data_IF_803647538749
#
_entry.id   IF_803647538749
#
_cell.length_a   1.000
_cell.length_b   1.000
_cell.length_c   1.000
_cell.angle_alpha   90.00
_cell.angle_beta   90.00
_cell.angle_gamma   90.00
#
_symmetry.space_group_name_H-M   'P 1'
#
loop_
_entity.id
_entity.type
_entity.pdbx_description
1 polymer ?
#
# COMPACT_ATOMS: atom_id res chain seq x y z
N UNK A 1 -9.31 30.40 -24.24
CA UNK A 1 -9.61 29.05 -24.88
C UNK A 1 -8.72 28.12 -23.06
N UNK A 2 -9.67 27.75 -22.20
CA UNK A 2 -8.88 27.16 -21.05
C UNK A 2 -8.61 25.80 -21.68
N UNK A 3 -6.86 25.29 -21.98
CA UNK A 3 -6.91 23.86 -21.94
C UNK A 3 -7.29 23.07 -20.89
N UNK A 4 -8.49 22.07 -21.27
CA UNK A 4 -8.35 21.25 -19.94
C UNK A 4 -7.29 20.17 -19.79
N UNK A 5 -7.09 20.87 -18.94
CA UNK A 5 -5.50 20.13 -18.45
C UNK A 5 -5.94 18.55 -18.05
N UNK A 6 -5.00 17.83 -19.14
CA UNK A 6 -5.50 16.14 -18.71
C UNK A 6 -5.60 15.39 -17.46
N UNK A 7 -6.66 14.83 -17.47
CA UNK A 7 -7.16 14.63 -16.00
C UNK A 7 -5.90 14.14 -14.72
N UNK A 8 -4.90 13.22 -15.66
CA UNK A 8 -3.54 13.11 -15.01
C UNK A 8 -2.83 14.04 -14.77
N UNK A 9 -2.94 15.29 -14.90
CA UNK A 9 -2.05 16.65 -14.88
C UNK A 9 -2.70 17.06 -13.22
N UNK A 10 -3.91 16.54 -13.50
CA UNK A 10 -4.90 17.61 -12.15
C UNK A 10 -4.58 16.92 -10.62
N UNK A 11 -4.71 15.45 -10.84
CA UNK A 11 -4.50 14.48 -9.73
C UNK A 11 -3.55 14.88 -8.63
N UNK A 12 -2.43 15.27 -9.30
CA UNK A 12 -1.27 15.81 -7.91
C UNK A 12 -1.85 16.43 -7.34
N UNK A 13 -2.45 17.25 -8.16
CA UNK A 13 -2.37 19.05 -7.12
C UNK A 13 -4.45 18.72 -6.13
N UNK A 14 -4.61 17.84 -6.93
CA UNK A 14 -6.16 17.52 -6.33
C UNK A 14 -5.68 16.42 -4.75
N UNK A 15 -4.99 15.64 -5.22
CA UNK A 15 -4.61 14.90 -3.88
C UNK A 15 -3.63 15.47 -2.49
N UNK A 16 -3.22 16.49 -3.50
CA UNK A 16 -2.57 17.23 -1.86
C UNK A 16 -3.58 18.39 -1.71
N UNK A 17 -4.47 18.55 -2.32
CA UNK A 17 -5.36 20.06 -1.60
C UNK A 17 -6.38 19.04 -1.02
N UNK A 18 -7.33 17.09 -1.21
CA UNK A 18 -7.92 17.15 -0.06
C UNK A 18 -6.60 16.51 1.31
N UNK A 19 -5.89 16.11 0.95
CA UNK A 19 -4.95 15.62 1.78
C UNK A 19 -4.81 16.91 2.81
N UNK A 20 -4.29 18.36 2.38
CA UNK A 20 -4.81 19.31 2.91
C UNK A 20 -5.50 19.70 4.00
N UNK A 21 -6.80 19.72 2.89
CA UNK A 21 -8.21 20.03 3.58
C UNK A 21 -8.71 19.00 4.57
N UNK A 22 -8.36 18.08 4.68
CA UNK A 22 -8.45 16.75 5.75
C UNK A 22 -7.92 16.85 7.07
N UNK A 23 -6.43 17.45 6.53
CA UNK A 23 -5.56 17.70 7.85
C UNK A 23 -6.25 19.23 9.00
N UNK A 24 -6.09 20.36 7.92
CA UNK A 24 -6.75 21.51 8.65
C UNK A 24 -8.25 21.68 9.44
N UNK A 25 -9.07 20.04 9.46
CA UNK A 25 -10.30 19.44 10.06
C UNK A 25 -9.65 18.60 10.91
N UNK A 26 -8.66 18.27 11.34
CA UNK A 26 -7.93 17.32 12.17
C UNK A 26 -8.74 15.81 11.98
N UNK A 27 -9.04 15.42 10.98
CA UNK A 27 -9.76 14.21 10.06
C UNK A 27 -8.10 13.44 9.87
N UNK A 28 -8.86 12.06 10.32
CA UNK A 28 -8.10 11.06 9.66
C UNK A 28 -8.65 10.41 8.05
N UNK A 29 -7.51 10.65 6.99
CA UNK A 29 -8.22 9.72 5.61
C UNK A 29 -7.09 8.73 5.06
N UNK A 30 -8.31 7.57 4.93
CA UNK A 30 -7.32 6.34 4.38
C UNK A 30 -7.79 6.88 2.63
N UNK A 31 -6.85 6.33 1.82
CA UNK A 31 -6.41 6.37 0.66
C UNK A 31 -6.35 4.96 -0.16
N UNK A 32 -6.86 4.22 -0.77
CA UNK A 32 -6.69 3.20 -1.97
C UNK A 32 -5.95 3.35 -3.10
N UNK A 33 -4.74 2.63 -2.95
CA UNK A 33 -4.62 2.76 -4.61
C UNK A 33 -3.94 1.50 -4.96
N UNK A 34 -4.48 1.07 -6.21
CA UNK A 34 -4.14 -0.26 -6.73
C UNK A 34 -3.45 0.07 -7.71
N UNK A 35 -2.62 -1.54 -7.47
CA UNK A 35 -1.00 -1.55 -8.24
C UNK A 35 -1.08 -2.67 -8.85
N UNK A 36 -0.32 -2.85 -9.92
CA UNK A 36 -0.28 -4.18 -10.92
C UNK A 36 -0.12 -5.38 -9.88
N UNK A 37 -0.85 -6.19 -9.99
CA UNK A 37 -0.65 -7.69 -9.44
C UNK A 37 0.34 -8.66 -10.14
N UNK A 38 0.23 -8.45 -11.38
CA UNK A 38 1.27 -9.59 -11.73
C UNK A 38 2.62 -8.30 -12.49
N UNK A 39 3.94 -8.77 -12.73
CA UNK A 39 4.52 -7.61 -12.90
C UNK A 39 5.49 -6.65 -11.68
N UNK A 40 6.20 -6.14 -12.16
CA UNK A 40 6.95 -5.23 -11.50
C UNK A 40 6.08 -4.02 -10.90
N UNK A 41 5.97 -3.99 -9.26
CA UNK A 41 5.01 -3.35 -8.73
C UNK A 41 5.22 -1.61 -9.44
N UNK A 42 4.04 -0.95 -9.39
CA UNK A 42 4.19 0.11 -10.07
C UNK A 42 4.21 0.79 -8.76
N UNK A 43 4.51 2.34 -8.82
CA UNK A 43 4.26 3.14 -7.30
C UNK A 43 3.13 3.50 -6.94
N UNK A 44 3.00 3.36 -5.78
CA UNK A 44 1.81 3.25 -4.92
C UNK A 44 1.31 5.09 -5.24
N UNK A 45 0.24 5.00 -5.43
CA UNK A 45 -0.88 6.32 -5.98
C UNK A 45 0.28 7.47 -7.15
N UNK A 46 0.57 6.22 -7.56
CA UNK A 46 1.82 7.35 -9.29
C UNK A 46 2.82 8.10 -8.14
N UNK A 47 3.58 7.81 -7.45
CA UNK A 47 4.66 8.48 -6.48
C UNK A 47 3.87 9.31 -5.66
N UNK A 48 3.36 9.62 -5.14
CA UNK A 48 2.73 10.63 -4.43
C UNK A 48 2.69 9.97 -3.07
N UNK A 49 3.47 8.66 -3.03
CA UNK A 49 3.45 8.50 -1.22
C UNK A 49 3.86 9.45 -0.61
N UNK A 50 4.86 10.16 -1.12
CA UNK A 50 5.27 11.63 -0.14
C UNK A 50 4.25 12.44 0.42
N UNK A 51 2.95 12.63 0.03
CA UNK A 51 1.68 13.31 0.46
C UNK A 51 1.39 12.66 1.87
N UNK A 52 1.84 11.20 1.80
CA UNK A 52 0.76 10.40 3.27
C UNK A 52 2.11 10.01 4.32
N UNK A 53 1.23 9.90 5.10
CA UNK A 53 2.19 9.90 6.48
C UNK A 53 2.62 8.20 7.04
N UNK A 54 1.42 7.62 6.22
CA UNK A 54 1.23 6.09 6.50
C UNK A 54 1.29 5.47 5.16
N UNK A 55 1.68 4.38 4.84
CA UNK A 55 1.66 4.06 3.69
C UNK A 55 2.03 1.88 4.16
N UNK A 56 0.73 1.39 3.86
CA UNK A 56 0.53 0.05 4.29
C UNK A 56 0.20 -0.76 2.67
N UNK A 57 0.89 -2.21 2.31
CA UNK A 57 1.09 -2.16 1.33
C UNK A 57 0.35 -3.54 1.11
N UNK A 58 -0.51 -4.17 0.57
CA UNK A 58 -1.46 -5.80 0.75
C UNK A 58 -0.72 -6.20 -0.38
N UNK A 59 -0.42 -7.71 -0.69
CA UNK A 59 0.12 -7.92 -1.64
C UNK A 59 -0.04 -9.32 -1.58
N UNK A 60 -0.25 -10.18 -2.91
CA UNK A 60 0.07 -11.05 -2.94
C UNK A 60 1.16 -11.81 -2.74
N UNK A 61 1.29 -13.22 -2.27
CA UNK A 61 2.41 -14.15 -2.26
C UNK A 61 2.32 -15.70 -2.64
N UNK A 62 2.89 -16.37 -2.83
CA UNK A 62 2.87 -17.27 -3.39
C UNK A 62 3.17 -18.34 -2.52
N UNK A 63 2.81 -19.26 -1.87
CA UNK A 63 3.12 -20.33 -0.71
C UNK A 63 2.40 -21.53 -1.34
N UNK A 64 2.86 -22.98 -0.85
CA UNK A 64 2.93 -24.14 -0.68
C UNK A 64 2.06 -24.66 -2.52
N UNK A 65 2.16 -23.60 -3.31
CA UNK A 65 1.45 -23.89 -4.73
C UNK A 65 -0.09 -23.22 -4.09
N UNK A 66 -0.57 -22.43 -3.39
CA UNK A 66 -1.43 -21.48 -2.88
C UNK A 66 -0.96 -20.15 -2.87
N UNK A 67 -1.88 -19.04 -3.63
CA UNK A 67 -2.33 -17.77 -3.29
C UNK A 67 -2.19 -17.19 -1.74
N UNK A 68 -1.71 -16.99 -1.05
CA UNK A 68 -1.82 -16.32 0.49
C UNK A 68 -2.07 -14.59 0.04
N UNK A 69 -2.00 -14.11 1.20
CA UNK A 69 -2.02 -12.35 1.08
C UNK A 69 -1.65 -12.19 2.44
N UNK A 70 -0.30 -10.83 2.25
CA UNK A 70 0.22 -10.51 3.09
C UNK A 70 0.29 -9.33 3.36
N UNK A 71 0.35 -8.02 4.27
CA UNK A 71 0.26 -6.78 5.17
C UNK A 71 1.56 -6.34 5.45
N UNK A 72 1.75 -5.36 4.91
CA UNK A 72 3.49 -4.71 5.63
C UNK A 72 3.05 -3.26 6.17
N UNK A 73 3.75 -2.95 6.68
CA UNK A 73 3.98 -1.42 6.76
C UNK A 73 5.03 -0.76 5.80
N UNK A 74 4.63 0.19 5.15
CA UNK A 74 6.09 0.52 3.97
C UNK A 74 6.60 1.84 5.03
N UNK A 75 6.04 2.65 5.61
CA UNK A 75 6.22 3.64 6.21
C UNK A 75 5.08 4.13 7.00
N UNK A 76 5.66 4.71 7.98
CA UNK A 76 4.90 5.51 8.73
C UNK A 76 5.64 6.50 9.82
N UNK A 77 5.27 7.35 9.77
CA UNK A 77 5.53 8.71 10.22
C UNK A 77 5.29 8.66 11.62
N UNK A 78 6.71 9.34 12.56
CA UNK A 78 6.84 9.62 14.02
C UNK A 78 6.02 8.17 14.50
N UNK A 79 6.30 6.88 14.32
CA UNK A 79 6.36 5.83 15.31
C UNK A 79 7.09 4.72 14.57
N UNK A 80 7.89 3.86 15.42
CA UNK A 80 8.30 2.66 15.37
C UNK A 80 7.83 1.74 14.75
N UNK A 81 7.04 1.73 13.66
CA UNK A 81 6.12 0.51 13.04
C UNK A 81 6.90 -0.50 12.67
N UNK A 82 6.25 -1.94 13.07
CA UNK A 82 6.51 -3.05 13.05
C UNK A 82 6.95 -3.34 11.28
N UNK A 83 8.66 -3.98 11.26
CA UNK A 83 9.35 -3.69 10.04
C UNK A 83 8.84 -5.13 8.96
N UNK A 84 7.97 -6.15 9.91
CA UNK A 84 7.28 -7.77 9.62
C UNK A 84 6.25 -7.42 8.35
N UNK A 85 6.57 -8.67 7.54
CA UNK A 85 5.45 -9.22 6.64
C UNK A 85 4.38 -9.90 7.50
N UNK A 86 2.85 -9.57 7.54
CA UNK A 86 2.37 -10.64 8.17
C UNK A 86 1.35 -11.17 6.67
N UNK A 87 0.62 -12.55 7.30
CA UNK A 87 0.11 -13.07 6.70
C UNK A 87 -1.32 -12.60 7.13
N UNK A 88 -2.61 -12.43 6.10
CA UNK A 88 -3.56 -11.99 6.53
C UNK A 88 -4.90 -12.74 5.46
N UNK A 89 -5.50 -12.98 6.54
CA UNK A 89 -7.20 -13.65 5.72
C UNK A 89 -8.60 -12.34 5.50
N UNK A 90 -9.23 -12.75 4.65
CA UNK A 90 -10.97 -11.99 4.60
C UNK A 90 -11.80 -13.43 4.67
N UNK A 91 -12.31 -13.48 6.55
CA UNK A 91 -12.85 -14.56 7.02
C UNK A 91 -14.49 -14.32 6.68
N UNK A 92 -15.18 -15.11 7.67
CA UNK A 92 -16.68 -14.21 7.63
C UNK A 92 -17.02 -13.25 8.71
N UNK A 93 -15.86 -13.17 9.49
CA UNK A 93 -16.04 -12.17 10.23
C UNK A 93 -15.08 -10.58 9.66
N UNK A 94 -14.85 -10.90 8.59
CA UNK A 94 -13.41 -9.92 8.14
C UNK A 94 -12.02 -9.62 7.91
N UNK A 95 -11.41 -8.78 8.12
CA UNK A 95 -9.66 -8.87 7.95
C UNK A 95 -9.53 -9.48 9.66
N UNK A 96 -8.70 -10.78 9.03
CA UNK A 96 -8.44 -11.35 10.74
C UNK A 96 -6.10 -11.46 10.01
N UNK A 97 -5.48 -10.63 10.70
CA UNK A 97 -4.48 -10.43 10.69
C UNK A 97 -3.58 -12.12 11.51
N UNK A 98 -3.27 -13.35 10.26
CA UNK A 98 -2.53 -14.24 10.67
C UNK A 98 -0.50 -13.84 11.43
N UNK A 99 0.42 -14.72 10.57
CA UNK A 99 1.37 -15.24 11.59
C UNK A 99 2.26 -14.30 10.90
N UNK A 100 3.43 -13.74 11.64
CA UNK A 100 4.50 -13.05 10.50
C UNK A 100 5.01 -14.18 9.53
N UNK A 101 5.44 -13.80 8.88
CA UNK A 101 5.97 -14.53 7.13
C UNK A 101 7.56 -14.15 7.90
N UNK A 102 8.41 -15.15 8.19
CA UNK A 102 9.66 -15.75 7.95
C UNK A 102 10.21 -15.83 6.60
N UNK A 103 11.47 -15.29 6.40
CA UNK A 103 12.27 -15.83 5.14
C UNK A 103 11.84 -15.45 4.10
N UNK A 104 11.11 -14.09 4.14
CA UNK A 104 10.25 -13.48 2.69
C UNK A 104 11.27 -12.72 2.18
N UNK A 105 11.58 -12.55 0.52
CA UNK A 105 12.10 -11.86 -0.42
C UNK A 105 11.09 -11.62 -1.04
N UNK A 106 11.22 -10.17 -1.82
CA UNK A 106 10.91 -9.54 -2.60
C UNK A 106 10.18 -8.19 -2.05
N UNK A 107 10.31 -8.31 -0.36
CA UNK A 107 9.37 -7.04 0.21
C UNK A 107 9.49 -5.43 -0.36
N UNK A 108 10.08 -5.24 -1.62
CA UNK A 108 10.27 -4.13 -1.42
C UNK A 108 10.11 -3.80 -3.42
N UNK A 109 9.24 -4.43 -4.09
CA UNK A 109 8.95 -4.60 -4.68
C UNK A 109 9.52 -4.82 -5.93
N UNK A 110 10.36 -5.06 -6.21
CA UNK A 110 11.14 -5.70 -7.64
C UNK A 110 11.00 -7.01 -8.04
N UNK A 111 10.43 -7.38 -7.16
CA UNK A 111 9.68 -9.50 -7.09
C UNK A 111 8.62 -9.85 -6.67
N UNK A 112 8.01 -10.50 -7.29
CA UNK A 112 6.78 -10.87 -6.73
C UNK A 112 7.25 -11.43 -5.11
N UNK A 113 6.34 -11.18 -4.46
CA UNK A 113 6.72 -11.83 -2.47
C UNK A 113 6.28 -13.52 -2.68
N UNK A 114 7.65 -13.77 -2.09
CA UNK A 114 8.09 -15.51 -1.90
C UNK A 114 8.61 -15.36 -0.43
N UNK A 115 8.16 -16.32 0.11
CA UNK A 115 8.25 -17.06 1.10
C UNK A 115 9.26 -18.36 0.73
N UNK A 116 10.66 -18.19 1.34
CA UNK A 116 11.15 -19.44 1.26
C UNK A 116 11.35 -20.25 2.58
N UNK A 117 10.84 -21.09 2.34
CA UNK A 117 10.73 -22.74 3.51
C UNK A 117 11.51 -23.53 2.99
#
# INVERSE_FOLDING_TARGET
MVFAARESERFPAFARSLVGLMRAHDASVVVTSETGTLGPMTEPVGGLSFLFNNVILLRYLEMDSQTRRAINIVKMRNSNHDKGVFEFVIGESGFELGERLESVTGVLGWSALRSQQ
#
